data_IF_832001889767
#
_entry.id   IF_832001889767
#
_cell.length_a   1.000
_cell.length_b   1.000
_cell.length_c   1.000
_cell.angle_alpha   90.00
_cell.angle_beta   90.00
_cell.angle_gamma   90.00
#
_symmetry.space_group_name_H-M   'P 1'
#
loop_
_entity.id
_entity.type
_entity.pdbx_description
1 polymer ?
#
# COMPACT_ATOMS: atom_id res chain seq x y z
N UNK A 1 -33.11 38.62 -4.43
CA UNK A 1 -34.22 37.46 -3.65
C UNK A 1 -33.51 36.05 -4.41
N UNK A 2 -32.87 35.68 -3.25
CA UNK A 2 -32.64 34.11 -3.21
C UNK A 2 -33.45 33.20 -3.55
N UNK A 3 -33.86 32.78 -4.90
CA UNK A 3 -34.85 31.78 -5.09
C UNK A 3 -34.91 30.60 -3.92
N UNK A 4 -35.99 29.99 -3.68
CA UNK A 4 -36.43 29.28 -2.78
C UNK A 4 -35.20 27.55 -3.38
N UNK A 5 -34.69 27.19 -2.55
CA UNK A 5 -33.83 26.32 -2.57
C UNK A 5 -34.91 25.00 -2.89
N UNK A 6 -34.54 24.25 -3.93
CA UNK A 6 -35.76 23.58 -4.35
C UNK A 6 -35.05 22.35 -3.16
N UNK A 7 -36.84 21.74 -3.16
CA UNK A 7 -37.07 20.49 -1.15
C UNK A 7 -35.88 19.25 -2.12
N UNK A 8 -34.91 19.20 -0.65
CA UNK A 8 -34.23 18.09 -0.94
C UNK A 8 -34.93 16.91 -1.21
N UNK A 9 -34.53 16.57 -2.41
CA UNK A 9 -35.01 15.10 -2.68
C UNK A 9 -34.75 13.77 -1.71
N UNK A 10 -35.07 13.22 -1.09
CA UNK A 10 -34.96 12.06 -0.47
C UNK A 10 -33.57 11.82 -1.24
N UNK A 11 -32.74 11.60 -0.21
CA UNK A 11 -31.70 10.64 -0.40
C UNK A 11 -31.79 9.39 -0.91
N UNK A 12 -31.38 8.53 -1.87
CA UNK A 12 -31.61 7.26 -2.40
C UNK A 12 -31.49 6.35 -1.60
N UNK A 13 -32.30 5.06 -1.01
CA UNK A 13 -31.75 4.52 0.19
C UNK A 13 -30.69 3.77 -0.54
N UNK A 14 -29.74 4.17 0.76
CA UNK A 14 -27.92 3.73 0.36
C UNK A 14 -28.41 2.48 0.42
N UNK A 15 -28.71 1.39 1.30
CA UNK A 15 -28.77 0.13 1.47
C UNK A 15 -28.82 -0.75 -0.13
N UNK A 16 -29.69 -0.42 -0.59
CA UNK A 16 -30.20 -0.86 -1.89
C UNK A 16 -29.42 -0.58 -3.58
N UNK A 17 -28.61 0.47 -2.78
CA UNK A 17 -27.79 0.79 -4.09
C UNK A 17 -26.18 0.62 -3.83
N UNK A 18 -25.74 0.51 -2.60
CA UNK A 18 -24.37 0.53 -2.29
C UNK A 18 -23.94 -1.19 -2.00
N UNK A 19 -24.55 -1.75 -1.73
CA UNK A 19 -24.69 -3.08 -1.07
C UNK A 19 -24.94 -4.42 -2.18
N UNK A 20 -25.56 -3.90 -3.17
CA UNK A 20 -26.19 -4.59 -4.55
C UNK A 20 -25.39 -4.32 -5.77
N UNK A 21 -23.74 -3.65 -5.73
CA UNK A 21 -23.13 -3.23 -6.62
C UNK A 21 -21.46 -3.54 -6.24
N UNK A 22 -21.36 -4.14 -4.87
CA UNK A 22 -19.98 -4.96 -4.78
C UNK A 22 -19.70 -5.77 -6.12
N UNK A 23 -18.31 -5.32 -6.92
CA UNK A 23 -17.76 -6.17 -7.90
C UNK A 23 -17.56 -8.08 -6.93
N UNK A 24 -18.59 -8.66 -8.27
CA UNK A 24 -18.10 -10.23 -7.64
C UNK A 24 -16.36 -10.14 -7.13
N UNK A 25 -15.92 -10.48 -6.36
CA UNK A 25 -14.65 -10.87 -5.70
C UNK A 25 -14.32 -12.53 -5.83
N UNK A 26 -14.08 -12.68 -7.54
CA UNK A 26 -13.59 -14.05 -8.13
C UNK A 26 -12.15 -14.48 -7.40
N UNK A 27 -12.74 -15.46 -7.08
CA UNK A 27 -11.42 -16.42 -6.46
C UNK A 27 -11.13 -16.15 -4.80
N UNK A 28 -10.22 -16.61 -4.82
CA UNK A 28 -9.42 -16.53 -3.05
C UNK A 28 -9.34 -15.10 -3.32
N UNK A 29 -9.16 -14.82 -1.27
CA UNK A 29 -8.57 -13.10 -0.95
C UNK A 29 -7.61 -12.79 -2.27
N UNK A 30 -6.69 -13.64 -2.00
CA UNK A 30 -5.28 -13.61 -2.76
C UNK A 30 -5.12 -13.28 -4.21
N UNK A 31 -5.53 -13.77 -4.74
CA UNK A 31 -6.17 -14.06 -6.56
C UNK A 31 -6.55 -12.75 -6.43
N UNK A 32 -7.61 -12.15 -6.05
CA UNK A 32 -8.77 -11.01 -6.28
C UNK A 32 -7.40 -9.97 -5.57
N UNK A 33 -6.92 -9.81 -4.64
CA UNK A 33 -5.81 -9.07 -4.27
C UNK A 33 -4.93 -8.80 -5.48
N UNK A 34 -4.08 -9.33 -5.50
CA UNK A 34 -2.90 -10.03 -6.68
C UNK A 34 -3.63 -8.73 -7.72
N UNK A 35 -4.61 -9.54 -8.37
CA UNK A 35 -5.29 -8.65 -9.65
C UNK A 35 -5.48 -7.64 -9.30
N UNK A 36 -6.15 -6.67 -8.37
CA UNK A 36 -6.26 -5.50 -8.14
C UNK A 36 -5.47 -4.54 -8.12
N UNK A 37 -4.27 -5.26 -7.60
CA UNK A 37 -3.06 -4.35 -7.03
C UNK A 37 -2.05 -3.92 -7.87
N UNK A 38 -2.28 -5.81 -8.85
CA UNK A 38 -1.34 -4.78 -10.04
C UNK A 38 -1.97 -4.18 -11.15
N UNK A 39 -3.39 -4.23 -11.29
CA UNK A 39 -4.43 -3.24 -11.95
C UNK A 39 -4.24 -1.63 -11.19
N UNK A 40 -4.12 -1.75 -10.06
CA UNK A 40 -3.95 0.13 -9.37
C UNK A 40 -2.64 -0.12 -9.46
N UNK A 41 -1.18 -0.65 -11.08
CA UNK A 41 -0.16 -0.14 -10.71
C UNK A 41 0.97 -0.98 -10.14
N UNK A 42 0.21 -1.39 -8.61
CA UNK A 42 1.13 -2.73 -7.71
C UNK A 42 1.87 -3.75 -8.24
N UNK A 43 3.46 -3.80 -7.58
CA UNK A 43 3.91 -5.04 -7.84
C UNK A 43 3.65 -5.98 -6.81
N UNK A 44 3.21 -7.73 -7.12
CA UNK A 44 3.44 -8.67 -6.04
C UNK A 44 4.53 -9.39 -6.09
N UNK A 45 5.53 -9.53 -5.22
CA UNK A 45 6.86 -10.59 -5.42
C UNK A 45 6.26 -11.73 -4.29
N UNK A 46 6.88 -12.52 -5.33
CA UNK A 46 6.89 -14.28 -4.69
C UNK A 46 7.63 -14.62 -3.71
N UNK A 47 8.99 -14.05 -3.60
CA UNK A 47 9.97 -14.15 -2.90
C UNK A 47 11.23 -12.96 -3.19
N UNK A 48 11.99 -13.10 -1.94
CA UNK A 48 12.65 -12.31 -1.51
C UNK A 48 13.79 -12.08 -2.88
N UNK A 49 14.28 -13.27 -3.21
CA UNK A 49 15.05 -13.23 -4.24
C UNK A 49 14.66 -12.40 -5.52
N UNK A 50 12.84 -12.43 -5.89
CA UNK A 50 12.59 -11.92 -6.65
C UNK A 50 12.60 -9.99 -6.40
N UNK A 51 12.66 -10.11 -4.90
CA UNK A 51 12.59 -8.67 -4.64
C UNK A 51 13.98 -8.33 -4.52
N UNK A 52 15.11 -8.59 -4.32
CA UNK A 52 16.47 -8.34 -4.81
C UNK A 52 17.06 -7.64 -6.18
N UNK A 53 16.21 -8.81 -7.03
CA UNK A 53 16.58 -8.77 -8.20
C UNK A 53 15.83 -7.36 -8.91
N UNK A 54 14.34 -6.74 -8.03
CA UNK A 54 13.74 -5.62 -8.51
C UNK A 54 14.62 -4.45 -7.66
N UNK A 55 15.26 -4.53 -7.13
CA UNK A 55 15.71 -3.37 -5.98
C UNK A 55 17.01 -3.23 -6.82
N UNK A 56 17.64 -4.32 -7.42
CA UNK A 56 19.02 -3.85 -8.08
C UNK A 56 19.01 -3.41 -9.36
N UNK A 57 18.06 -4.39 -10.14
CA UNK A 57 17.63 -3.74 -11.95
C UNK A 57 17.50 -1.99 -11.39
N UNK A 58 16.93 -1.51 -10.57
CA UNK A 58 17.20 -0.24 -10.62
C UNK A 58 17.90 1.00 -10.07
N UNK A 59 19.07 -0.04 -9.37
CA UNK A 59 20.31 0.82 -8.97
C UNK A 59 19.62 1.20 -7.33
N UNK A 60 18.60 0.86 -7.29
CA UNK A 60 18.50 0.85 -5.65
C UNK A 60 19.01 0.02 -4.64
N UNK A 61 20.04 0.92 -3.93
CA UNK A 61 21.08 -0.16 -2.95
C UNK A 61 20.88 0.43 -1.85
N UNK A 62 20.41 1.48 -1.07
CA UNK A 62 20.33 1.85 0.27
C UNK A 62 18.61 2.19 0.62
N UNK A 63 17.92 1.89 1.86
CA UNK A 63 17.04 1.57 2.18
C UNK A 63 16.39 1.37 3.22
N UNK A 64 15.15 1.57 3.85
CA UNK A 64 14.93 1.68 5.43
C UNK A 64 14.00 -0.16 5.63
N UNK A 65 14.29 -0.55 6.61
CA UNK A 65 13.73 -1.83 6.82
C UNK A 65 12.98 -1.76 8.07
N UNK A 66 12.06 -1.82 8.51
CA UNK A 66 11.36 -2.26 9.47
C UNK A 66 11.97 -3.20 10.81
N UNK A 67 11.82 -3.17 11.79
CA UNK A 67 13.22 -3.77 13.22
C UNK A 67 12.63 -5.37 13.12
N UNK A 68 11.04 -5.27 12.93
CA UNK A 68 10.75 -6.82 13.46
C UNK A 68 10.35 -7.51 11.74
N UNK A 69 11.22 -6.95 10.47
CA UNK A 69 11.03 -7.68 9.58
C UNK A 69 12.79 -8.02 9.26
N UNK A 70 13.49 -7.91 9.45
CA UNK A 70 15.27 -7.82 9.71
C UNK A 70 15.26 -9.47 9.59
N UNK A 71 14.64 -10.40 10.42
CA UNK A 71 15.14 -11.98 10.42
C UNK A 71 14.39 -12.44 8.84
N UNK A 72 13.00 -11.72 8.17
CA UNK A 72 12.36 -12.24 7.27
C UNK A 72 12.70 -11.83 6.20
N UNK A 73 13.05 -10.43 6.08
CA UNK A 73 13.55 -9.65 4.67
C UNK A 73 15.10 -8.76 4.61
N UNK A 74 15.16 -8.23 5.78
CA UNK A 74 16.01 -7.29 5.98
C UNK A 74 17.56 -8.15 5.80
N UNK A 75 17.95 -9.41 6.61
CA UNK A 75 19.13 -9.88 6.65
C UNK A 75 19.30 -10.01 5.35
N UNK A 76 18.17 -11.32 4.12
CA UNK A 76 18.83 -11.43 3.19
C UNK A 76 18.98 -10.49 1.78
N UNK A 77 18.55 -8.74 2.21
CA UNK A 77 19.09 -7.74 1.57
C UNK A 77 20.23 -7.63 1.65
N UNK A 78 20.80 -7.80 3.14
CA UNK A 78 21.99 -7.16 3.02
C UNK A 78 22.97 -7.85 2.50
N UNK A 79 22.73 -9.53 2.90
CA UNK A 79 23.73 -10.61 1.97
C UNK A 79 23.91 -10.40 0.75
N UNK A 80 22.90 -9.43 0.33
CA UNK A 80 22.77 -9.58 -1.31
C UNK A 80 23.15 -8.23 -1.98
N UNK A 81 23.47 -7.39 -0.47
CA UNK A 81 24.77 -6.31 -1.11
C UNK A 81 23.60 -4.50 -0.98
N UNK A 82 22.68 -5.26 -0.19
CA UNK A 82 22.27 -3.43 -0.34
C UNK A 82 22.32 -2.77 1.48
N UNK A 83 22.44 -2.10 0.92
CA UNK A 83 22.21 -1.14 2.74
C UNK A 83 21.36 -1.15 3.11
N UNK A 84 20.96 -1.48 4.31
CA UNK A 84 19.56 -1.88 5.08
C UNK A 84 19.79 -1.19 6.49
N UNK A 85 19.12 0.06 6.73
CA UNK A 85 18.45 0.67 7.86
C UNK A 85 17.18 0.06 8.72
N UNK A 86 17.65 0.26 9.77
CA UNK A 86 16.66 -0.07 10.72
C UNK A 86 16.17 1.17 10.84
N UNK A 87 16.68 2.32 11.39
CA UNK A 87 16.25 3.72 12.15
C UNK A 87 16.03 4.67 10.70
N UNK A 88 14.40 5.17 10.45
CA UNK A 88 14.51 6.21 9.31
C UNK A 88 14.62 7.31 10.12
N UNK A 89 15.71 7.88 9.50
CA UNK A 89 16.17 9.50 9.76
C UNK A 89 15.62 10.82 8.69
N UNK A 90 15.10 10.51 9.30
CA UNK A 90 13.78 12.14 8.86
C UNK A 90 15.22 13.15 8.09
N UNK A 91 16.10 13.85 8.47
CA UNK A 91 16.98 14.54 7.71
C UNK A 91 17.80 13.84 6.80
N UNK A 92 17.86 12.73 6.59
CA UNK A 92 18.54 11.99 5.54
C UNK A 92 17.62 11.15 4.83
N UNK A 93 16.13 11.85 4.23
CA UNK A 93 14.89 11.09 3.71
C UNK A 93 15.36 10.93 2.36
N UNK A 94 16.18 11.28 1.54
CA UNK A 94 16.71 11.49 0.40
C UNK A 94 17.57 10.36 -0.27
N UNK A 95 18.56 9.98 1.02
CA UNK A 95 19.12 8.77 1.21
C UNK A 95 18.34 7.33 0.49
N UNK A 96 17.25 7.42 1.19
CA UNK A 96 16.55 6.40 0.94
C UNK A 96 15.92 5.85 0.01
N UNK A 97 16.42 5.02 -0.93
CA UNK A 97 15.52 4.40 -2.29
C UNK A 97 14.00 3.96 -1.96
N UNK A 98 14.55 2.87 -0.82
CA UNK A 98 13.00 1.96 -0.83
C UNK A 98 12.42 2.23 0.53
N UNK A 99 11.82 1.73 0.95
CA UNK A 99 11.38 1.65 2.31
C UNK A 99 10.47 -0.22 2.61
N UNK A 100 11.13 -0.66 3.72
CA UNK A 100 10.45 -1.94 3.88
C UNK A 100 9.43 -1.74 4.73
N UNK A 101 7.97 -1.59 5.05
CA UNK A 101 7.68 -1.76 6.51
C UNK A 101 6.60 -3.11 6.63
N UNK A 102 6.02 -3.20 7.67
CA UNK A 102 5.25 -4.44 8.08
C UNK A 102 3.70 -3.75 7.86
N UNK A 103 2.80 -4.27 6.79
CA UNK A 103 1.71 -3.84 6.75
C UNK A 103 0.95 -4.77 7.38
N UNK A 104 -0.36 -3.65 8.35
CA UNK A 104 -1.32 -4.39 9.02
C UNK A 104 -2.25 -5.26 8.21
N UNK A 105 -2.40 -5.45 7.50
CA UNK A 105 -3.26 -5.82 6.36
C UNK A 105 -3.53 -5.90 4.94
N UNK A 106 -4.01 -6.54 4.10
CA UNK A 106 -4.47 -5.72 2.97
C UNK A 106 -6.18 -6.17 2.51
N UNK A 107 -6.54 -5.24 1.65
CA UNK A 107 -7.97 -5.42 1.01
C UNK A 107 -7.80 -6.35 -0.59
N UNK A 108 -8.92 -7.19 -0.56
CA UNK A 108 -8.86 -7.55 -1.77
C UNK A 108 -9.36 -6.85 -3.08
N UNK A 109 -10.49 -6.34 -2.57
CA UNK A 109 -11.46 -5.60 -3.35
C UNK A 109 -10.81 -4.40 -4.01
N UNK A 110 -9.90 -3.43 -3.39
CA UNK A 110 -9.26 -2.99 -3.97
C UNK A 110 -7.63 -2.75 -4.30
N UNK A 111 -7.30 -3.98 -4.30
CA UNK A 111 -5.65 -4.25 -4.27
C UNK A 111 -5.15 -3.00 -3.14
N UNK A 112 -5.50 -2.48 -1.94
CA UNK A 112 -4.42 -2.06 -0.96
C UNK A 112 -4.26 -2.66 0.28
N UNK A 113 -2.79 -2.15 0.49
CA UNK A 113 -1.98 -2.53 1.59
C UNK A 113 -2.86 -1.43 2.28
N UNK A 114 -2.27 -1.87 3.93
CA UNK A 114 -3.18 -1.58 5.22
C UNK A 114 -2.09 -1.38 5.83
N UNK A 115 -1.89 0.06 6.00
CA UNK A 115 -0.64 0.65 7.43
C UNK A 115 -1.58 1.19 8.43
N UNK A 116 -1.05 1.18 9.88
CA UNK A 116 -1.72 1.57 10.59
C UNK A 116 -0.62 1.62 11.75
N UNK A 117 -0.55 2.87 12.51
CA UNK A 117 0.17 3.27 13.65
C UNK A 117 0.67 2.31 14.79
N UNK A 118 -0.03 0.59 14.96
CA UNK A 118 0.58 -0.11 15.79
C UNK A 118 1.16 -1.14 15.38
N UNK A 119 1.24 -1.57 14.34
CA UNK A 119 1.95 -2.15 13.51
C UNK A 119 3.22 -1.73 12.58
N UNK A 120 2.85 -0.87 11.48
CA UNK A 120 3.62 -0.05 10.83
C UNK A 120 5.05 0.56 11.67
N UNK A 121 6.32 0.82 11.66
CA UNK A 121 7.23 1.01 12.37
C UNK A 121 7.31 2.37 12.25
N UNK A 122 7.75 3.02 10.68
CA UNK A 122 7.44 4.47 10.20
C UNK A 122 6.81 4.82 9.05
N UNK A 123 6.05 5.49 9.53
CA UNK A 123 5.03 5.56 8.30
C UNK A 123 5.40 6.34 6.71
N UNK A 124 6.52 7.08 7.32
CA UNK A 124 7.36 8.23 6.42
C UNK A 124 8.23 7.40 5.38
N UNK A 125 8.69 5.65 5.78
CA UNK A 125 9.51 4.95 4.98
C UNK A 125 8.31 4.30 4.24
N UNK A 126 7.00 4.11 4.40
CA UNK A 126 6.00 4.03 3.43
C UNK A 126 6.09 4.98 2.21
N UNK A 127 6.61 6.02 3.06
CA UNK A 127 5.54 7.35 1.80
C UNK A 127 6.94 8.63 1.26
N UNK A 128 7.74 8.15 1.42
CA UNK A 128 9.27 9.15 1.98
C UNK A 128 9.69 8.03 0.42
N UNK A 129 10.13 7.33 0.33
CA UNK A 129 11.20 6.41 -0.58
C UNK A 129 10.65 6.12 -1.87
N UNK A 130 10.85 6.22 -2.91
CA UNK A 130 10.88 6.04 -4.20
C UNK A 130 10.42 4.38 -5.00
N UNK A 131 10.50 3.40 -3.50
CA UNK A 131 9.82 2.09 -3.53
C UNK A 131 9.57 1.48 -1.92
N UNK A 132 8.02 1.59 -1.91
CA UNK A 132 7.53 1.20 -0.82
C UNK A 132 7.18 -0.45 -1.31
N UNK A 133 8.11 -1.48 0.00
CA UNK A 133 7.43 -2.32 -0.09
C UNK A 133 6.79 -3.10 1.09
N UNK A 134 5.21 -3.20 1.04
CA UNK A 134 4.52 -3.78 1.95
C UNK A 134 4.36 -5.61 2.37
N UNK A 135 5.02 -5.75 3.85
CA UNK A 135 5.10 -7.16 4.00
C UNK A 135 4.06 -7.49 4.57
N UNK A 136 3.41 -8.47 4.77
CA UNK A 136 2.40 -9.51 5.27
C UNK A 136 2.36 -10.67 5.05
N UNK A 137 1.53 -11.17 5.91
CA UNK A 137 0.84 -12.69 5.68
C UNK A 137 -0.40 -12.48 4.79
N UNK A 138 -0.59 -13.78 4.08
CA UNK A 138 -1.63 -13.69 2.99
C UNK A 138 -3.30 -14.31 3.92
N UNK A 139 -2.85 -14.71 5.58
CA UNK A 139 -4.37 -14.53 5.96
C UNK A 139 -4.76 -13.16 6.52
N UNK A 140 -3.86 -12.47 6.39
CA UNK A 140 -4.10 -11.32 6.69
C UNK A 140 -5.03 -9.89 5.48
N UNK A 141 -4.96 -10.79 4.44
CA UNK A 141 -5.94 -10.09 3.16
C UNK A 141 -7.86 -9.92 3.68
N UNK A 142 -8.01 -8.95 4.16
CA UNK A 142 -9.71 -8.65 3.86
C UNK A 142 -10.25 -8.80 2.24
N UNK A 143 -11.39 -9.34 2.65
CA UNK A 143 -12.41 -9.41 1.26
C UNK A 143 -12.82 -8.16 0.82
N UNK A 144 -13.12 -7.53 1.50
CA UNK A 144 -13.75 -6.25 1.36
C UNK A 144 -13.46 -5.26 2.28
N UNK A 145 -13.43 -3.75 1.91
CA UNK A 145 -13.26 -2.70 2.67
C UNK A 145 -14.28 -2.54 4.30
N UNK A 146 -15.73 -3.01 4.39
CA UNK A 146 -16.47 -2.88 5.32
C UNK A 146 -15.79 -4.12 5.92
N UNK A 147 -15.23 -5.21 5.91
CA UNK A 147 -14.03 -6.37 6.42
C UNK A 147 -13.06 -5.83 6.77
N UNK A 148 -12.63 -5.12 5.97
CA UNK A 148 -11.44 -4.20 6.63
C UNK A 148 -11.82 -3.57 7.65
N UNK A 149 -12.48 -2.64 7.63
CA UNK A 149 -12.95 -1.65 8.53
C UNK A 149 -13.30 -2.54 10.15
N UNK A 150 -14.05 -3.20 10.15
CA UNK A 150 -15.17 -4.17 10.88
C UNK A 150 -13.34 -4.88 11.69
N UNK A 151 -12.26 -5.34 11.14
CA UNK A 151 -11.34 -6.18 12.07
C UNK A 151 -10.55 -4.29 12.55
N UNK A 152 -10.48 -3.63 12.13
CA UNK A 152 -9.21 -2.36 12.48
C UNK A 152 -10.26 -1.25 13.52
N UNK A 153 -11.25 -1.89 13.61
CA UNK A 153 -12.39 -1.23 14.62
C UNK A 153 -12.19 0.37 14.69
N UNK A 154 -12.34 1.11 15.31
CA UNK A 154 -12.29 3.04 15.57
C UNK A 154 -10.37 2.97 15.81
N UNK A 155 -9.37 2.34 14.83
CA UNK A 155 -7.91 2.36 14.90
C UNK A 155 -7.74 4.09 14.58
N UNK A 156 -7.01 4.91 14.96
CA UNK A 156 -6.84 6.09 15.41
C UNK A 156 -6.32 6.85 13.85
N UNK A 157 -5.64 6.20 13.10
CA UNK A 157 -4.25 6.20 11.95
C UNK A 157 -4.03 5.28 11.08
N UNK A 158 -5.17 5.30 9.90
CA UNK A 158 -5.05 3.89 9.01
C UNK A 158 -4.60 4.83 7.65
N UNK A 159 -3.67 4.52 6.99
CA UNK A 159 -3.63 4.38 5.41
C UNK A 159 -3.97 3.24 4.89
N UNK A 160 -4.67 3.64 3.36
CA UNK A 160 -4.85 2.50 2.76
C UNK A 160 -3.77 3.01 1.43
N UNK A 161 -2.91 2.36 0.80
CA UNK A 161 -1.86 2.60 -0.32
C UNK A 161 -2.44 1.58 -1.89
N UNK A 162 -3.00 2.07 -2.19
CA UNK A 162 -3.54 1.80 -3.60
C UNK A 162 -2.60 1.91 -4.80
N UNK A 163 -1.84 0.78 -5.17
CA UNK A 163 -0.70 1.30 -6.23
C UNK A 163 0.12 2.71 -5.70
N UNK A 164 1.04 2.57 -6.55
CA UNK A 164 2.02 4.11 -6.65
C UNK A 164 1.18 5.04 -6.44
N UNK A 165 2.01 6.52 -6.03
CA UNK A 165 1.54 7.63 -6.08
C UNK A 165 1.53 8.62 -7.56
N UNK A 166 -0.17 8.32 -7.97
CA UNK A 166 0.38 9.39 -9.29
C UNK A 166 -0.89 11.01 -9.09
N UNK A 167 -0.73 11.48 -9.71
CA UNK A 167 -0.64 12.73 -9.96
C UNK A 167 -1.27 13.57 -11.16
N UNK A 168 -2.17 13.94 -11.55
CA UNK A 168 -2.40 14.17 -12.94
C UNK A 168 -2.08 16.28 -13.08
N UNK A 169 -1.52 16.65 -13.85
CA UNK A 169 -1.11 18.04 -14.04
C UNK A 169 -2.42 18.46 -14.75
N UNK A 170 -2.27 19.89 -14.90
CA UNK A 170 -3.10 20.54 -15.30
C UNK A 170 -3.77 20.05 -16.75
N UNK A 171 -2.49 19.71 -17.82
CA UNK A 171 -2.88 18.73 -19.56
C UNK A 171 -3.57 17.21 -19.50
N UNK A 172 -4.00 16.98 -17.97
CA UNK A 172 -4.19 15.28 -17.46
C UNK A 172 -3.37 14.59 -17.87
N UNK A 173 -1.83 14.97 -17.98
CA UNK A 173 -0.78 13.88 -17.97
C UNK A 173 -0.52 13.38 -16.21
N UNK A 174 -0.57 11.97 -16.84
CA UNK A 174 -0.30 11.09 -15.08
C UNK A 174 1.35 11.29 -14.84
N UNK A 175 1.68 11.64 -13.69
CA UNK A 175 2.89 11.63 -13.05
C UNK A 175 2.72 11.14 -11.88
N UNK A 176 4.04 10.05 -11.98
CA UNK A 176 3.82 9.04 -10.89
C UNK A 176 4.75 9.46 -9.76
N UNK A 177 4.68 9.28 -8.66
CA UNK A 177 5.81 9.43 -7.29
C UNK A 177 6.43 10.78 -7.05
N UNK A 178 5.35 11.65 -7.39
CA UNK A 178 5.69 12.94 -7.11
C UNK A 178 5.19 13.94 -5.24
N UNK A 179 4.22 12.75 -4.69
CA UNK A 179 3.82 12.47 -3.65
C UNK A 179 3.91 11.61 -2.49
N UNK A 180 4.43 10.48 -3.37
CA UNK A 180 4.48 9.18 -2.62
C UNK A 180 5.54 8.32 -3.55
N UNK A 181 5.36 7.20 -3.08
CA UNK A 181 6.33 5.98 -3.84
C UNK A 181 5.88 5.86 -5.15
N UNK A 182 6.90 5.93 -6.59
CA UNK A 182 6.72 5.82 -7.57
C UNK A 182 6.70 4.59 -7.82
N UNK A 183 6.61 3.14 -7.03
CA UNK A 183 6.82 1.94 -7.26
C UNK A 183 6.23 1.00 -5.55
N UNK A 184 4.83 0.57 -6.14
CA UNK A 184 3.90 0.12 -4.81
C UNK A 184 4.60 -1.64 -5.14
N UNK A 185 5.20 -2.14 -4.01
CA UNK A 185 5.65 -3.48 -4.03
C UNK A 185 4.71 -4.01 -2.98
N UNK A 186 4.23 -5.34 -3.38
CA UNK A 186 3.26 -6.09 -2.17
C UNK A 186 4.31 -7.47 -1.63
N UNK A 187 4.69 -7.72 -0.61
CA UNK A 187 5.70 -9.02 -0.65
C UNK A 187 4.80 -9.98 0.49
N UNK A 188 4.48 -11.52 0.22
CA UNK A 188 4.11 -12.27 1.26
C UNK A 188 5.06 -13.02 1.70
N UNK A 189 4.89 -13.48 3.40
CA UNK A 189 6.06 -13.99 3.95
C UNK A 189 5.39 -14.95 5.30
#
# INVERSE_FOLDING_TARGET
ALGSVPEKSAYPDYDAAVFHSHPKLEGTPREAFDRNFIAAGGEVMRDIAELVAFLQKDGHTRGYCDPTLMDAVGHALAAAGLTVETVYDRSRYEDFQFGITRASGAIAESGSLILDDARTSDRLAALSPWVHVGVLHESEIHRTIPAAIAAFGPSRNILWATGPSKTADVEGILIEGVHGPGEQVALFI
#
